data_IF_693955489069
#
_entry.id   IF_693955489069
#
_cell.length_a   1.000
_cell.length_b   1.000
_cell.length_c   1.000
_cell.angle_alpha   90.00
_cell.angle_beta   90.00
_cell.angle_gamma   90.00
#
_symmetry.space_group_name_H-M   'P 1'
#
loop_
_entity.id
_entity.type
_entity.pdbx_description
1 polymer ?
#
# COMPACT_ATOMS: atom_id res chain seq x y z
N UNK A 1 37.66 27.84 3.37
CA UNK A 1 36.73 27.55 2.47
C UNK A 1 36.18 26.26 2.78
N UNK A 2 34.89 26.54 3.47
CA UNK A 2 34.03 25.43 3.59
C UNK A 2 32.46 24.85 2.98
N UNK A 3 33.08 24.07 2.00
CA UNK A 3 31.54 23.80 1.84
C UNK A 3 30.62 23.52 2.49
N UNK A 4 29.45 23.95 2.35
CA UNK A 4 28.14 23.83 2.97
C UNK A 4 27.72 22.71 2.70
N UNK A 5 27.43 21.25 4.23
CA UNK A 5 26.74 19.94 3.37
C UNK A 5 25.60 20.09 3.23
N UNK A 6 24.84 19.54 2.09
CA UNK A 6 23.41 19.54 1.76
C UNK A 6 22.55 19.24 2.47
N UNK A 7 21.41 20.00 2.78
CA UNK A 7 20.65 19.46 3.89
C UNK A 7 19.91 18.17 3.48
N UNK A 8 19.23 17.42 4.40
CA UNK A 8 18.86 16.12 4.01
C UNK A 8 17.69 16.07 2.78
N UNK A 9 17.58 15.98 1.97
CA UNK A 9 16.25 15.13 1.13
C UNK A 9 15.52 14.56 2.07
N UNK A 10 14.10 15.49 2.58
CA UNK A 10 13.03 14.31 2.90
C UNK A 10 12.47 13.68 1.73
N UNK A 11 12.55 12.63 1.58
CA UNK A 11 11.72 11.60 0.68
C UNK A 11 10.24 11.84 1.30
N UNK A 12 9.90 12.39 0.52
CA UNK A 12 8.26 12.39 0.49
C UNK A 12 7.57 11.12 0.89
N UNK A 13 6.94 10.74 1.33
CA UNK A 13 6.35 9.12 1.73
C UNK A 13 5.20 8.96 1.20
N UNK A 14 4.80 7.99 0.21
CA UNK A 14 3.38 7.76 -0.17
C UNK A 14 2.79 6.33 0.33
N UNK A 15 1.37 6.64 1.02
CA UNK A 15 0.62 6.02 1.23
C UNK A 15 -0.55 5.53 -0.02
N UNK A 16 -0.93 4.51 -0.14
CA UNK A 16 -1.72 3.70 -0.84
C UNK A 16 -2.39 3.06 -0.38
N UNK A 17 -3.83 3.84 -0.51
CA UNK A 17 -5.28 3.01 0.05
C UNK A 17 -6.37 1.79 -0.38
N UNK A 18 -6.41 0.83 -0.70
CA UNK A 18 -6.90 0.10 -1.07
C UNK A 18 -8.59 0.02 -0.98
N UNK A 19 -9.87 0.72 -1.31
CA UNK A 19 -11.35 0.11 -0.45
C UNK A 19 -11.50 -1.12 -1.80
N UNK A 20 -12.35 -2.33 -1.03
CA UNK A 20 -12.12 -3.36 -1.73
C UNK A 20 -13.71 -4.03 -0.96
N UNK A 21 -14.45 -4.57 -2.00
CA UNK A 21 -15.87 -5.64 -1.52
C UNK A 21 -15.90 -6.60 -2.48
N UNK A 22 -15.45 -7.53 -1.99
CA UNK A 22 -16.20 -9.01 -2.77
C UNK A 22 -14.68 -8.92 -3.91
N UNK A 23 -13.98 -8.84 -4.00
CA UNK A 23 -12.58 -9.09 -4.83
C UNK A 23 -11.24 -10.03 -4.34
N UNK A 24 -11.87 -11.08 -4.37
CA UNK A 24 -10.84 -12.29 -4.09
C UNK A 24 -10.36 -12.68 -5.50
N UNK A 25 -10.59 -12.56 -6.50
CA UNK A 25 -9.63 -12.79 -7.64
C UNK A 25 -8.60 -11.82 -8.32
N UNK A 26 -8.48 -10.66 -7.12
CA UNK A 26 -7.75 -9.25 -7.85
C UNK A 26 -6.89 -9.09 -6.24
N UNK A 27 -7.67 -8.74 -5.16
CA UNK A 27 -6.75 -8.64 -3.75
C UNK A 27 -5.31 -8.59 -3.88
N UNK A 28 -5.09 -9.75 -4.14
CA UNK A 28 -3.45 -10.38 -3.73
C UNK A 28 -2.70 -9.81 -4.92
N UNK A 29 -3.03 -9.72 -6.28
CA UNK A 29 -2.44 -8.96 -7.11
C UNK A 29 -2.21 -7.35 -7.05
N UNK A 30 -3.49 -6.52 -6.60
CA UNK A 30 -3.72 -5.19 -6.06
C UNK A 30 -2.05 -5.01 -4.97
N UNK A 31 -2.42 -5.65 -3.50
CA UNK A 31 -1.76 -5.34 -2.65
C UNK A 31 -0.16 -5.44 -3.42
N UNK A 32 0.09 -6.54 -4.21
CA UNK A 32 1.03 -6.60 -4.38
C UNK A 32 1.80 -5.64 -5.78
N UNK A 33 0.84 -5.22 -6.54
CA UNK A 33 1.10 -3.78 -7.12
C UNK A 33 0.92 -2.81 -6.49
N UNK A 34 0.81 -3.05 -5.09
CA UNK A 34 0.80 -1.22 -4.37
C UNK A 34 2.35 -1.11 -3.59
N UNK A 35 2.72 -1.97 -3.40
CA UNK A 35 4.66 -2.39 -3.01
C UNK A 35 5.34 -1.11 -3.12
N UNK A 36 4.71 -0.26 -4.29
CA UNK A 36 5.46 1.03 -4.78
C UNK A 36 5.76 2.20 -3.61
N UNK A 37 4.31 2.15 -2.61
CA UNK A 37 4.09 2.81 -1.65
C UNK A 37 4.72 2.40 -0.07
N UNK A 38 5.53 3.31 0.65
CA UNK A 38 5.84 2.87 1.79
C UNK A 38 4.48 2.41 2.94
N UNK A 39 3.49 2.73 2.59
CA UNK A 39 2.76 1.96 3.43
C UNK A 39 1.34 1.50 2.33
N UNK A 40 0.76 0.72 2.54
CA UNK A 40 -0.52 -0.14 1.88
C UNK A 40 -1.27 -0.27 2.89
N UNK A 41 -2.62 0.61 2.68
CA UNK A 41 -4.02 0.64 3.90
C UNK A 41 -4.80 -0.49 3.21
N UNK A 42 -5.30 -1.23 3.33
CA UNK A 42 -6.64 -2.07 2.81
C UNK A 42 -7.71 -1.47 3.95
N UNK A 43 -8.95 -1.24 3.14
CA UNK A 43 -10.01 -0.88 3.79
C UNK A 43 -11.15 -2.10 2.79
N UNK A 44 -11.75 -2.89 3.64
CA UNK A 44 -12.95 -3.73 3.43
C UNK A 44 -14.12 -3.11 3.73
N UNK A 45 -14.77 -2.98 3.04
CA UNK A 45 -16.31 -2.63 2.62
C UNK A 45 -17.54 -4.28 2.79
N UNK A 46 -17.23 -5.13 3.87
CA UNK A 46 -17.88 -6.04 4.20
C UNK A 46 -18.27 -6.90 3.25
N UNK A 47 -17.03 -7.53 3.10
CA UNK A 47 -16.87 -8.83 1.94
C UNK A 47 -17.63 -9.85 2.47
N UNK A 48 -17.91 -10.44 2.07
CA UNK A 48 -18.69 -12.25 1.92
C UNK A 48 -18.01 -13.10 1.74
N UNK A 49 -17.19 -12.92 1.04
CA UNK A 49 -16.11 -13.78 -0.35
C UNK A 49 -14.65 -13.74 1.05
N UNK A 50 -13.36 -14.79 -0.01
CA UNK A 50 -12.16 -14.76 0.68
C UNK A 50 -11.35 -13.52 0.64
N UNK A 51 -11.82 -12.29 0.25
CA UNK A 51 -11.18 -11.22 0.00
C UNK A 51 -10.00 -10.72 1.10
N UNK A 52 -10.90 -10.18 2.43
CA UNK A 52 -10.09 -10.05 3.63
C UNK A 52 -9.02 -11.41 4.16
N UNK A 53 -9.62 -12.12 3.86
CA UNK A 53 -8.15 -14.03 3.88
C UNK A 53 -7.20 -13.63 3.37
N UNK A 54 -7.18 -13.07 2.15
CA UNK A 54 -6.46 -12.52 0.75
C UNK A 54 -5.42 -11.74 0.66
N UNK A 55 -5.98 -10.30 1.33
CA UNK A 55 -5.66 -9.15 1.54
C UNK A 55 -4.64 -9.78 2.58
N UNK A 56 -4.94 -10.10 3.73
CA UNK A 56 -3.56 -10.56 4.75
C UNK A 56 -2.73 -11.44 4.27
N UNK A 57 -2.74 -12.04 3.51
CA UNK A 57 -0.97 -12.77 2.42
C UNK A 57 -0.81 -12.32 1.83
N UNK A 58 -1.18 -11.26 1.30
CA UNK A 58 -0.23 -10.82 -0.54
C UNK A 58 0.95 -9.27 -0.03
#
# INVERSE_FOLDING_TARGET
MTIGKAAPTRMQRVSAIILTHNEEALIERCVKSARFADEVVVVDCGSEDQTCALAERA
#
